data_IF_041085080331
#
_entry.id   IF_041085080331
#
_cell.length_a   1.000
_cell.length_b   1.000
_cell.length_c   1.000
_cell.angle_alpha   90.00
_cell.angle_beta   90.00
_cell.angle_gamma   90.00
#
_symmetry.space_group_name_H-M   'P 1'
#
loop_
_entity.id
_entity.type
_entity.pdbx_description
1 polymer ?
#
# COMPACT_ATOMS: atom_id res chain seq x y z
N UNK A 1 3.89 -12.32 -12.74
CA UNK A 1 4.98 -12.57 -12.28
C UNK A 1 5.68 -11.42 -12.03
N UNK A 2 5.23 -10.21 -12.70
CA UNK A 2 6.37 -8.77 -12.45
C UNK A 2 5.40 -8.01 -10.88
N UNK A 3 4.58 -8.91 -10.56
CA UNK A 3 3.76 -8.01 -9.04
C UNK A 3 4.50 -9.10 -8.08
N UNK A 4 4.82 -10.07 -7.97
CA UNK A 4 5.67 -10.89 -6.87
C UNK A 4 6.91 -10.23 -6.95
N UNK A 5 7.29 -10.29 -7.90
CA UNK A 5 8.76 -9.69 -7.81
C UNK A 5 8.62 -8.38 -7.36
N UNK A 6 7.93 -7.24 -7.90
CA UNK A 6 8.07 -5.93 -7.09
C UNK A 6 7.90 -5.81 -5.90
N UNK A 7 6.75 -6.89 -5.05
CA UNK A 7 6.25 -7.00 -3.85
C UNK A 7 7.63 -7.72 -2.90
N UNK A 8 8.32 -8.88 -3.67
CA UNK A 8 9.59 -9.32 -3.14
C UNK A 8 11.01 -8.31 -3.39
N UNK A 9 11.18 -7.62 -3.77
CA UNK A 9 12.11 -6.46 -4.11
C UNK A 9 11.87 -5.40 -2.99
N UNK A 10 10.53 -5.05 -2.57
CA UNK A 10 10.38 -4.10 -2.00
C UNK A 10 10.05 -4.42 -0.19
N UNK A 11 9.80 -5.63 -0.18
CA UNK A 11 10.38 -6.79 0.84
C UNK A 11 11.78 -6.83 1.35
N UNK A 12 12.47 -6.87 0.87
CA UNK A 12 13.82 -7.04 0.51
C UNK A 12 14.45 -6.16 1.01
N UNK A 13 13.51 -4.40 0.15
CA UNK A 13 14.01 -3.60 0.40
C UNK A 13 14.03 -2.51 1.59
N UNK A 14 12.97 -3.17 2.13
CA UNK A 14 12.36 -2.94 3.74
C UNK A 14 12.78 -3.63 4.64
N UNK A 15 13.46 -4.86 4.43
CA UNK A 15 14.14 -5.34 5.83
C UNK A 15 15.53 -5.20 5.51
N UNK A 16 16.11 -4.82 3.97
CA UNK A 16 17.54 -4.11 4.61
C UNK A 16 17.72 -2.82 5.20
N UNK A 17 16.78 -2.06 4.94
CA UNK A 17 16.58 -0.86 5.28
C UNK A 17 16.42 -0.93 6.95
N UNK A 18 15.37 -1.35 7.18
CA UNK A 18 15.57 -2.04 8.93
C UNK A 18 16.56 -2.66 9.68
N UNK A 19 17.11 -3.41 8.61
CA UNK A 19 18.37 -3.62 9.34
C UNK A 19 18.97 -3.17 9.15
N UNK A 20 19.52 -2.25 8.68
CA UNK A 20 20.69 -1.16 8.72
C UNK A 20 20.09 0.13 9.35
N UNK A 21 19.05 0.26 9.48
CA UNK A 21 18.60 1.29 10.59
C UNK A 21 18.75 0.84 11.81
N UNK A 22 18.73 -0.42 12.32
CA UNK A 22 18.91 -0.96 13.37
C UNK A 22 20.20 -1.01 13.67
N UNK A 23 20.95 -1.02 12.57
CA UNK A 23 22.99 -1.29 13.27
C UNK A 23 23.00 0.22 13.40
N UNK A 24 22.42 1.37 12.82
CA UNK A 24 23.00 2.16 13.07
C UNK A 24 22.71 2.90 14.12
N UNK A 25 21.25 2.69 14.74
CA UNK A 25 20.50 3.43 15.84
C UNK A 25 20.94 2.80 17.20
N UNK A 26 21.50 1.43 17.51
CA UNK A 26 21.70 1.06 18.86
C UNK A 26 20.50 0.77 19.45
N UNK A 27 19.44 0.49 19.11
CA UNK A 27 17.69 0.53 19.46
C UNK A 27 17.17 -0.35 20.73
N UNK A 28 16.70 0.03 21.53
CA UNK A 28 16.11 -0.33 22.56
C UNK A 28 14.61 -1.10 22.22
N UNK A 29 14.60 -2.33 22.95
CA UNK A 29 13.29 -3.20 22.72
C UNK A 29 11.65 -1.91 22.80
N UNK A 30 11.90 -1.24 23.16
CA UNK A 30 10.51 -0.27 23.33
C UNK A 30 10.60 0.70 21.73
N UNK A 31 11.27 0.81 21.32
CA UNK A 31 11.63 1.66 20.34
C UNK A 31 11.18 0.58 18.68
N UNK A 32 11.52 -0.85 18.96
CA UNK A 32 11.16 -1.66 17.59
C UNK A 32 9.62 -1.91 17.83
N UNK A 33 8.81 -2.26 19.47
CA UNK A 33 7.21 -2.22 19.12
C UNK A 33 6.35 -1.04 18.42
N UNK A 34 7.08 -0.24 18.62
CA UNK A 34 6.58 1.33 18.03
C UNK A 34 6.80 1.62 16.74
N UNK A 35 8.01 1.08 16.18
CA UNK A 35 8.14 1.03 14.45
C UNK A 35 7.29 -0.42 13.80
N UNK A 36 6.90 -1.49 14.75
CA UNK A 36 5.87 -2.75 14.09
C UNK A 36 4.59 -2.32 14.29
N UNK A 37 4.27 -1.38 14.97
CA UNK A 37 2.87 -0.86 15.44
C UNK A 37 2.56 -0.01 13.72
N UNK A 38 3.65 0.74 13.55
CA UNK A 38 3.57 1.75 12.76
C UNK A 38 3.31 1.13 11.24
N UNK A 39 4.45 0.18 11.00
CA UNK A 39 3.93 -0.30 9.72
C UNK A 39 3.10 -1.34 10.05
N UNK A 40 2.18 -2.01 10.65
CA UNK A 40 1.40 -2.64 10.89
C UNK A 40 -0.29 -1.54 10.65
N UNK A 41 -0.02 -0.47 11.18
CA UNK A 41 -1.02 0.73 10.83
C UNK A 41 -0.91 1.05 9.45
N UNK A 42 0.35 1.16 8.55
CA UNK A 42 0.57 1.26 7.28
C UNK A 42 -0.16 0.18 6.39
N UNK A 43 0.29 -0.73 6.64
CA UNK A 43 0.08 -2.17 6.02
C UNK A 43 -1.55 -2.27 5.89
N UNK A 44 -2.43 -1.95 7.29
CA UNK A 44 -3.85 -2.21 7.14
C UNK A 44 -4.48 -1.21 6.36
N UNK A 45 -4.24 0.38 6.26
CA UNK A 45 -4.28 1.06 5.15
C UNK A 45 -4.07 1.04 3.65
N UNK A 46 -2.85 0.48 3.71
CA UNK A 46 -2.39 -0.19 2.53
C UNK A 46 -3.50 -1.16 1.56
N UNK A 47 -3.88 -2.60 2.47
CA UNK A 47 -5.05 -3.25 1.92
C UNK A 47 -6.22 -2.69 2.17
N UNK A 48 -6.29 -1.57 2.88
CA UNK A 48 -7.83 -1.08 2.29
C UNK A 48 -8.04 -0.68 1.49
N UNK A 49 -6.97 0.47 0.92
CA UNK A 49 -6.98 1.32 -0.34
C UNK A 49 -7.00 0.00 -1.55
N UNK A 50 -6.30 -0.95 -1.82
CA UNK A 50 -6.49 -1.68 -2.55
C UNK A 50 -7.39 -2.42 -2.62
N UNK A 51 -7.95 -3.04 -1.49
CA UNK A 51 -9.41 -3.65 -1.38
C UNK A 51 -10.64 -2.20 -2.35
N UNK A 52 -10.46 -1.46 -1.86
CA UNK A 52 -11.33 -0.52 -2.49
C UNK A 52 -10.97 0.00 -4.55
N UNK A 53 -9.60 0.47 -4.30
CA UNK A 53 -9.34 0.28 -6.05
C UNK A 53 -10.10 -0.84 -6.63
N UNK A 54 -9.66 -2.36 -6.04
CA UNK A 54 -10.41 -3.40 -6.64
C UNK A 54 -11.82 -3.15 -7.12
N UNK A 55 -12.41 -2.87 -5.78
CA UNK A 55 -14.08 -2.46 -5.74
C UNK A 55 -14.19 -1.98 -6.93
N UNK A 56 -13.50 -0.74 -6.87
CA UNK A 56 -13.96 0.42 -7.66
C UNK A 56 -13.73 -0.18 -9.22
N UNK A 57 -12.52 -0.67 -9.66
CA UNK A 57 -12.29 -0.89 -10.86
C UNK A 57 -12.93 -2.57 -11.50
N UNK A 58 -13.42 -3.27 -10.23
CA UNK A 58 -14.53 -4.01 -10.78
C UNK A 58 -15.72 -3.62 -10.99
N UNK A 59 -16.36 -2.61 -10.53
CA UNK A 59 -17.84 -1.80 -10.63
C UNK A 59 -17.84 -1.16 -11.78
N UNK A 60 -16.11 -0.60 -12.23
CA UNK A 60 -16.38 -0.12 -13.43
C UNK A 60 -15.98 -0.63 -14.77
N UNK A 61 -15.41 -2.39 -14.54
CA UNK A 61 -15.99 -2.90 -15.72
C UNK A 61 -17.38 -3.00 -15.77
N UNK A 62 -18.07 -3.61 -14.96
CA UNK A 62 -19.43 -4.14 -14.64
C UNK A 62 -20.46 -3.00 -15.66
N UNK A 63 -20.06 -1.87 -15.34
CA UNK A 63 -20.41 -0.37 -15.93
C UNK A 63 -20.16 -0.18 -17.15
N UNK A 64 -19.31 -0.29 -17.69
CA UNK A 64 -18.61 -0.45 -18.59
C UNK A 64 -19.69 -1.32 -19.85
N UNK A 65 -19.35 -2.95 -19.31
CA UNK A 65 -19.86 -3.99 -19.98
C UNK A 65 -21.28 -3.73 -20.47
N UNK A 66 -22.29 -3.08 -19.57
CA UNK A 66 -23.78 -2.72 -19.41
C UNK A 66 -23.87 -2.09 -20.06
N UNK A 67 -22.98 -0.91 -20.37
CA UNK A 67 -23.51 0.22 -21.18
C UNK A 67 -22.52 -0.18 -22.74
N UNK A 68 -21.89 -0.88 -23.27
CA UNK A 68 -21.58 -1.21 -24.39
C UNK A 68 -21.62 -2.50 -24.86
N UNK A 69 -22.02 -3.39 -24.28
CA UNK A 69 -21.93 -4.57 -24.75
C UNK A 69 -21.44 -5.57 -24.99
N UNK A 70 -19.61 -4.86 -24.86
CA UNK A 70 -18.07 -5.74 -26.09
C UNK A 70 -17.86 -5.36 -24.56
N UNK A 71 -17.23 -6.58 -24.41
CA UNK A 71 -15.83 -7.77 -23.93
C UNK A 71 -14.78 -6.95 -23.71
N UNK A 72 -14.33 -5.67 -22.90
CA UNK A 72 -13.35 -4.78 -22.67
C UNK A 72 -12.31 -5.59 -21.63
N UNK A 73 -11.48 -6.44 -21.98
CA UNK A 73 -10.54 -6.92 -21.64
C UNK A 73 -9.31 -6.22 -21.18
N UNK A 74 -9.75 -5.03 -19.86
CA UNK A 74 -8.89 -4.58 -19.16
C UNK A 74 -7.79 -4.46 -18.78
N UNK A 75 -6.87 -4.45 -19.86
CA UNK A 75 -5.24 -4.29 -20.28
C UNK A 75 -4.68 -3.00 -19.90
N UNK A 76 -5.59 -1.76 -19.57
CA UNK A 76 -5.90 -1.02 -18.67
C UNK A 76 -5.16 -0.98 -17.43
N UNK A 77 -6.24 -1.69 -16.45
CA UNK A 77 -5.96 -2.16 -15.37
C UNK A 77 -4.87 -3.74 -15.19
N UNK A 78 -3.16 -2.82 -15.28
CA UNK A 78 -2.88 -3.90 -15.22
C UNK A 78 -2.71 -4.49 -13.45
N UNK A 79 -2.41 -5.04 -13.05
CA UNK A 79 -2.65 -6.03 -11.72
C UNK A 79 -1.82 -4.72 -11.07
N UNK A 80 -0.38 -4.41 -11.21
CA UNK A 80 0.56 -3.75 -10.50
C UNK A 80 0.23 -2.52 -11.09
N UNK A 81 -0.26 -1.73 -11.12
CA UNK A 81 -0.78 -0.35 -11.04
C UNK A 81 -1.83 -0.43 -9.84
N UNK A 82 -2.72 -1.33 -9.64
CA UNK A 82 -3.41 -1.08 -8.51
C UNK A 82 -2.47 -1.32 -7.18
N UNK A 83 -1.81 -2.47 -7.18
CA UNK A 83 -0.84 -2.29 -6.23
C UNK A 83 0.02 -0.90 -5.94
N UNK A 84 0.57 -0.20 -6.94
CA UNK A 84 1.76 1.17 -6.75
C UNK A 84 0.50 2.65 -6.56
N UNK A 85 -0.70 1.91 -7.22
CA UNK A 85 -1.49 3.50 -6.56
C UNK A 85 -2.00 3.16 -5.26
N UNK A 86 -2.63 2.13 -4.77
CA UNK A 86 -2.75 1.92 -3.61
C UNK A 86 -2.20 2.11 -2.47
N UNK A 87 -0.46 2.00 -2.76
CA UNK A 87 0.34 2.26 -1.87
C UNK A 87 0.44 3.28 -1.71
N UNK A 88 0.82 4.29 -2.48
CA UNK A 88 0.60 5.91 -2.35
C UNK A 88 -0.73 6.36 -1.98
N UNK A 89 -2.03 6.37 -2.08
CA UNK A 89 -2.63 6.66 -1.15
C UNK A 89 -2.45 6.09 -0.17
N UNK A 90 -2.37 5.37 0.84
CA UNK A 90 -1.99 4.66 1.65
C UNK A 90 -1.20 5.19 2.37
N UNK A 91 0.37 5.52 1.77
CA UNK A 91 0.74 6.69 2.06
C UNK A 91 0.70 8.23 2.42
N UNK A 92 -0.11 8.80 1.28
CA UNK A 92 -0.82 10.12 1.58
C UNK A 92 -1.25 10.28 2.57
N UNK A 93 -2.77 9.11 2.89
CA UNK A 93 -3.64 9.01 3.71
C UNK A 93 -2.85 8.33 5.18
N UNK A 94 -1.98 8.20 5.18
CA UNK A 94 -1.27 7.28 6.75
C UNK A 94 -0.29 9.06 6.91
N UNK A 95 0.58 9.55 6.52
CA UNK A 95 1.10 10.68 6.61
C UNK A 95 0.31 12.07 6.80
N UNK A 96 -1.01 12.15 6.43
CA UNK A 96 -2.21 12.80 6.52
C UNK A 96 -2.84 12.77 8.34
N UNK A 97 -3.43 11.33 8.46
CA UNK A 97 -3.37 10.73 9.62
C UNK A 97 -2.71 11.37 10.73
N UNK A 98 -1.21 10.93 10.48
CA UNK A 98 -0.07 11.23 11.73
C UNK A 98 -0.13 12.44 11.91
N UNK A 99 0.02 13.50 10.77
CA UNK A 99 0.43 14.64 11.08
C UNK A 99 -0.64 15.40 12.30
N UNK A 100 -2.09 14.77 11.35
CA UNK A 100 -3.40 15.23 12.45
C UNK A 100 -3.47 15.07 13.28
N UNK A 101 -3.32 13.71 13.74
CA UNK A 101 -3.11 13.08 15.39
C UNK A 101 -2.29 13.98 15.96
N UNK A 102 -0.81 14.70 15.04
CA UNK A 102 0.04 15.63 16.30
C UNK A 102 -0.38 17.22 16.64
N UNK A 103 -1.28 17.49 16.02
CA UNK A 103 -2.13 19.08 15.97
C UNK A 103 -2.98 18.62 16.81
N UNK A 104 -3.16 17.50 17.61
CA UNK A 104 -4.27 17.75 18.71
C UNK A 104 -3.77 17.11 20.08
N UNK A 105 -2.26 16.87 20.15
CA UNK A 105 -1.55 16.88 21.00
C UNK A 105 -0.91 18.26 21.51
#
# INVERSE_FOLDING_TARGET
MGTMIVVAVLAVASITAAALLRWMAGTSANELSGVARRTLEFLGLWLLCLVLDVGLGTIGVLAFRALTSRFVSVYIVNDDSFVIFSAIQAFILHAWLTARLRDVD
#
